data_IF_903808380553
#
_entry.id   IF_903808380553
#
_cell.length_a   1.000
_cell.length_b   1.000
_cell.length_c   1.000
_cell.angle_alpha   90.00
_cell.angle_beta   90.00
_cell.angle_gamma   90.00
#
_symmetry.space_group_name_H-M   'P 1'
#
loop_
_entity.id
_entity.type
_entity.pdbx_description
1 polymer ?
#
# COMPACT_ATOMS: atom_id res chain seq x y z
N UNK A 1 -5.91 14.51 -25.59
CA UNK A 1 -6.88 13.74 -25.83
C UNK A 1 -6.76 12.06 -25.34
N UNK A 2 -5.73 11.20 -25.24
CA UNK A 2 -5.17 10.00 -25.55
C UNK A 2 -5.50 9.22 -24.33
N UNK A 3 -5.86 9.51 -23.31
CA UNK A 3 -6.23 8.50 -22.15
C UNK A 3 -7.51 8.50 -21.88
N UNK A 4 -8.53 9.27 -22.58
CA UNK A 4 -10.13 8.92 -22.21
C UNK A 4 -10.70 7.54 -22.47
N UNK A 5 -10.30 7.52 -23.32
CA UNK A 5 -9.93 5.82 -24.62
C UNK A 5 -10.18 4.68 -23.72
N UNK A 6 -9.10 4.69 -22.74
CA UNK A 6 -8.60 3.91 -21.49
C UNK A 6 -9.01 4.02 -20.13
N UNK A 7 -10.18 3.95 -20.11
CA UNK A 7 -10.78 4.21 -18.87
C UNK A 7 -10.76 2.61 -18.21
N UNK A 8 -10.20 2.87 -16.94
CA UNK A 8 -10.58 1.92 -16.31
C UNK A 8 -12.10 1.08 -16.11
N UNK A 9 -12.51 0.02 -16.31
CA UNK A 9 -13.96 -0.22 -16.24
C UNK A 9 -14.88 -0.78 -17.61
N UNK A 10 -13.66 0.24 -18.76
CA UNK A 10 -14.82 0.46 -20.11
C UNK A 10 -14.97 -1.57 -20.26
N UNK A 11 -15.88 -1.67 -20.58
CA UNK A 11 -16.52 -3.38 -21.47
C UNK A 11 -16.22 -2.96 -22.69
N UNK A 12 -16.13 -4.28 -23.68
CA UNK A 12 -15.93 -4.70 -25.15
C UNK A 12 -17.14 -5.30 -25.16
N UNK A 13 -17.97 -5.94 -26.15
CA UNK A 13 -19.17 -6.54 -25.91
C UNK A 13 -18.94 -8.22 -27.09
N UNK A 14 -17.45 -7.51 -27.95
CA UNK A 14 -17.21 -8.76 -28.90
C UNK A 14 -15.52 -8.91 -29.05
N UNK A 15 -14.79 -9.74 -29.29
CA UNK A 15 -13.49 -9.80 -29.83
C UNK A 15 -13.13 -8.83 -30.92
N UNK A 16 -14.63 -8.77 -31.91
CA UNK A 16 -14.11 -7.62 -33.20
C UNK A 16 -13.95 -6.17 -32.66
N UNK A 17 -14.87 -6.30 -31.54
CA UNK A 17 -14.80 -4.83 -30.99
C UNK A 17 -13.59 -3.99 -30.40
N UNK A 18 -12.51 -5.25 -29.47
CA UNK A 18 -11.74 -5.23 -29.12
C UNK A 18 -10.59 -4.82 -30.35
N UNK A 19 -10.64 -5.65 -31.42
CA UNK A 19 -9.54 -5.49 -32.54
C UNK A 19 -9.38 -3.85 -32.90
N UNK A 20 -10.79 -3.54 -32.80
CA UNK A 20 -11.22 -2.55 -33.84
C UNK A 20 -10.26 -1.64 -32.68
N UNK A 21 -10.87 -1.81 -31.28
CA UNK A 21 -10.00 -0.63 -29.99
C UNK A 21 -8.51 -0.85 -30.30
N UNK A 22 -7.91 -1.77 -30.44
CA UNK A 22 -6.60 -2.14 -30.66
C UNK A 22 -6.01 -1.26 -31.41
N UNK A 23 -6.61 -1.33 -33.21
CA UNK A 23 -6.31 -0.88 -34.64
C UNK A 23 -6.32 0.64 -34.05
N UNK A 24 -7.34 1.01 -33.33
CA UNK A 24 -7.81 2.96 -32.93
C UNK A 24 -6.36 3.29 -32.46
N UNK A 25 -6.00 2.08 -31.25
CA UNK A 25 -4.66 2.38 -30.42
C UNK A 25 -3.40 2.72 -31.22
N UNK A 26 -3.24 1.57 -32.19
CA UNK A 26 -2.18 1.56 -33.46
C UNK A 26 -2.45 2.73 -34.12
N UNK A 27 -2.98 3.13 -35.09
CA UNK A 27 -3.31 4.33 -36.18
C UNK A 27 -3.59 5.63 -35.64
N UNK A 28 -4.45 6.08 -34.67
CA UNK A 28 -5.05 7.23 -33.97
C UNK A 28 -3.85 7.61 -33.00
N UNK A 29 -3.35 6.81 -32.18
CA UNK A 29 -2.34 7.09 -30.87
C UNK A 29 -0.84 6.82 -30.95
N UNK A 30 -0.85 5.98 -32.25
CA UNK A 30 0.79 5.89 -32.97
C UNK A 30 1.13 4.84 -31.49
N UNK A 31 0.47 3.53 -31.03
CA UNK A 31 0.94 3.05 -30.09
C UNK A 31 1.66 1.43 -30.80
N UNK A 32 2.44 0.89 -31.13
CA UNK A 32 3.12 -0.20 -31.72
C UNK A 32 2.57 -1.08 -30.41
N UNK A 33 1.05 -1.85 -30.40
CA UNK A 33 1.03 -2.66 -29.19
C UNK A 33 1.79 -4.51 -29.95
N UNK A 34 2.14 -5.16 -28.52
CA UNK A 34 2.05 -6.25 -28.88
C UNK A 34 0.85 -7.29 -27.56
N UNK A 35 1.13 -8.37 -27.51
CA UNK A 35 0.64 -9.18 -25.76
C UNK A 35 1.79 -9.28 -25.29
N UNK A 36 1.62 -9.61 -23.93
CA UNK A 36 2.70 -10.04 -22.92
C UNK A 36 1.27 -10.83 -21.84
N UNK A 37 2.06 -11.80 -21.20
CA UNK A 37 1.47 -12.17 -20.12
C UNK A 37 -0.13 -12.87 -20.62
N UNK A 38 -0.44 -13.64 -21.51
CA UNK A 38 -1.23 -14.04 -21.93
C UNK A 38 -1.61 -15.60 -21.56
N UNK A 39 -2.89 -15.60 -21.35
CA UNK A 39 -3.93 -16.93 -21.08
C UNK A 39 -4.71 -17.13 -22.31
N UNK A 40 -4.90 -18.30 -23.16
CA UNK A 40 -5.99 -18.08 -24.42
C UNK A 40 -6.85 -19.13 -23.61
N UNK A 41 -8.00 -18.69 -24.18
CA UNK A 41 -9.40 -19.58 -23.66
C UNK A 41 -9.43 -21.28 -24.02
N UNK A 42 -8.50 -21.58 -24.86
CA UNK A 42 -8.33 -23.07 -25.21
C UNK A 42 -6.96 -23.42 -24.43
N UNK A 43 -6.45 -22.46 -23.95
CA UNK A 43 -5.33 -23.30 -22.58
C UNK A 43 -6.25 -23.01 -21.23
N UNK A 44 -7.14 -22.54 -21.09
CA UNK A 44 -7.99 -22.26 -19.94
C UNK A 44 -8.66 -23.21 -19.90
N UNK A 45 -9.34 -23.58 -20.56
CA UNK A 45 -10.23 -24.60 -20.94
C UNK A 45 -9.86 -25.99 -20.73
N UNK A 46 -8.28 -26.41 -20.91
CA UNK A 46 -8.00 -27.78 -20.49
C UNK A 46 -7.75 -27.93 -19.09
N UNK A 47 -7.69 -26.72 -18.68
CA UNK A 47 -7.34 -26.77 -17.16
C UNK A 47 -8.63 -26.10 -15.63
N UNK A 48 -10.36 -25.93 -16.59
CA UNK A 48 -11.36 -26.11 -16.17
C UNK A 48 -12.29 -26.48 -15.54
N UNK A 49 -12.49 -27.16 -14.22
CA UNK A 49 -13.57 -28.10 -14.06
C UNK A 49 -14.87 -27.30 -13.90
N UNK A 50 -15.29 -27.39 -15.23
CA UNK A 50 -16.27 -26.81 -15.22
C UNK A 50 -16.69 -26.73 -16.86
N UNK A 51 -17.80 -26.34 -17.66
CA UNK A 51 -18.02 -26.29 -18.52
C UNK A 51 -17.39 -25.17 -20.04
N UNK A 52 -16.49 -26.02 -20.61
CA UNK A 52 -15.93 -25.33 -21.32
C UNK A 52 -16.61 -23.77 -22.32
N UNK A 53 -15.49 -22.87 -22.15
CA UNK A 53 -15.82 -21.28 -22.47
C UNK A 53 -15.36 -21.72 -23.74
N UNK A 54 -16.14 -20.53 -24.61
CA UNK A 54 -16.39 -20.04 -26.21
C UNK A 54 -15.26 -19.86 -26.29
N UNK A 55 -14.42 -21.02 -27.63
CA UNK A 55 -12.98 -20.03 -28.16
C UNK A 55 -12.94 -18.71 -28.76
N UNK A 56 -14.29 -18.27 -29.11
CA UNK A 56 -14.49 -16.62 -29.97
C UNK A 56 -13.77 -15.94 -29.24
N UNK A 57 -13.89 -16.03 -27.81
CA UNK A 57 -13.22 -15.39 -27.39
C UNK A 57 -11.40 -14.65 -27.31
N UNK A 58 -10.79 -15.69 -27.66
CA UNK A 58 -9.00 -15.93 -28.08
C UNK A 58 -9.01 -15.59 -26.99
N UNK A 59 -8.78 -14.88 -25.79
CA UNK A 59 -8.13 -14.75 -24.37
C UNK A 59 -8.87 -14.83 -23.00
N UNK A 60 -8.51 -15.37 -22.13
CA UNK A 60 -8.82 -15.05 -21.01
C UNK A 60 -8.73 -14.26 -20.39
N UNK A 61 -7.81 -13.86 -20.55
CA UNK A 61 -6.90 -12.53 -19.74
C UNK A 61 -5.51 -12.33 -20.90
N UNK A 62 -5.26 -11.00 -20.89
CA UNK A 62 -3.24 -10.23 -22.13
C UNK A 62 -3.77 -9.45 -21.30
N UNK A 63 -2.08 -9.21 -21.34
CA UNK A 63 -1.50 -7.95 -21.23
C UNK A 63 -1.00 -7.29 -22.47
N UNK A 64 -1.63 -6.08 -22.65
CA UNK A 64 -1.30 -5.18 -23.95
C UNK A 64 -0.20 -3.96 -23.81
N UNK A 65 1.16 -4.44 -24.17
CA UNK A 65 2.18 -3.30 -23.76
C UNK A 65 2.46 -2.85 -25.07
N UNK A 66 3.16 -1.47 -25.24
CA UNK A 66 3.75 -1.22 -26.25
C UNK A 66 5.12 -2.15 -26.63
N UNK A 67 5.57 -2.06 -27.95
CA UNK A 67 6.20 -2.54 -28.25
C UNK A 67 7.82 -2.25 -27.82
N UNK A 68 7.90 -1.09 -27.77
CA UNK A 68 9.09 -0.43 -27.08
C UNK A 68 9.28 -0.39 -25.09
N UNK A 69 7.89 -1.84 -24.36
CA UNK A 69 8.29 -1.64 -23.62
C UNK A 69 9.37 -3.12 -22.71
N UNK A 70 9.47 -2.69 -21.55
CA UNK A 70 10.95 -3.81 -21.41
C UNK A 70 12.46 -2.89 -21.86
N UNK A 71 13.27 -3.58 -20.82
CA UNK A 71 14.82 -3.28 -21.16
C UNK A 71 15.65 -3.91 -22.38
N UNK A 72 16.32 -2.44 -22.68
CA UNK A 72 16.88 -2.99 -23.75
C UNK A 72 17.77 -3.84 -23.57
N UNK A 73 17.99 -5.35 -24.51
CA UNK A 73 18.83 -6.26 -24.54
C UNK A 73 19.39 -6.49 -25.77
N UNK A 74 20.52 -6.98 -25.87
CA UNK A 74 21.39 -7.04 -26.97
C UNK A 74 21.06 -8.06 -27.42
N UNK A 75 20.89 -8.39 -28.59
CA UNK A 75 20.70 -9.69 -29.46
C UNK A 75 22.01 -10.74 -29.67
N UNK A 76 23.29 -9.79 -29.51
CA UNK A 76 24.41 -10.45 -29.57
C UNK A 76 24.74 -11.59 -28.44
N UNK A 77 24.37 -12.67 -28.50
CA UNK A 77 25.26 -13.80 -27.49
C UNK A 77 26.80 -13.44 -26.54
N UNK A 78 27.40 -13.11 -27.67
CA UNK A 78 29.36 -12.33 -27.62
C UNK A 78 29.22 -10.80 -27.82
N UNK A 79 28.00 -9.92 -27.67
CA UNK A 79 28.00 -8.61 -28.10
C UNK A 79 28.57 -7.98 -29.32
N UNK A 80 29.45 -9.08 -30.29
CA UNK A 80 29.97 -8.83 -31.49
C UNK A 80 28.59 -7.71 -32.35
N UNK A 81 28.00 -7.62 -32.08
CA UNK A 81 26.92 -6.63 -32.93
C UNK A 81 26.48 -5.73 -32.09
N UNK A 82 26.99 -4.12 -31.93
CA UNK A 82 27.34 -3.55 -30.74
C UNK A 82 25.63 -2.53 -31.15
N UNK A 83 25.45 -2.57 -32.44
CA UNK A 83 24.27 -1.67 -33.19
C UNK A 83 23.28 -2.18 -33.25
N UNK A 84 22.74 -3.49 -33.02
CA UNK A 84 21.52 -4.11 -32.69
C UNK A 84 20.73 -4.54 -31.65
N UNK A 85 20.71 -3.12 -31.13
CA UNK A 85 19.65 -3.36 -29.97
C UNK A 85 18.16 -4.08 -30.42
N UNK A 86 17.58 -4.29 -29.34
CA UNK A 86 15.61 -3.91 -29.34
C UNK A 86 15.52 -2.63 -29.27
N UNK A 87 14.55 -2.33 -30.09
CA UNK A 87 14.10 -0.81 -29.57
C UNK A 87 13.34 -0.29 -28.31
N UNK A 88 13.70 -1.68 -27.50
CA UNK A 88 12.83 -1.14 -25.99
C UNK A 88 13.32 -0.17 -25.61
N UNK A 89 12.75 0.76 -24.83
CA UNK A 89 13.04 1.82 -24.35
C UNK A 89 11.97 2.17 -22.74
N UNK A 90 11.89 1.15 -22.26
CA UNK A 90 10.97 0.69 -21.36
C UNK A 90 9.69 1.66 -21.39
N UNK A 91 9.15 1.54 -22.49
CA UNK A 91 8.01 2.48 -22.84
C UNK A 91 6.62 2.02 -21.34
N UNK A 92 6.29 2.58 -20.32
CA UNK A 92 5.37 2.64 -19.47
C UNK A 92 4.09 2.04 -19.51
N UNK A 93 3.43 2.18 -20.97
CA UNK A 93 2.48 1.75 -21.77
C UNK A 93 2.00 0.56 -21.44
N UNK A 94 0.71 0.03 -20.98
CA UNK A 94 0.29 -0.86 -20.76
C UNK A 94 -1.02 -1.10 -19.87
N UNK A 95 -1.61 -1.79 -20.83
CA UNK A 95 -2.87 -2.21 -19.72
C UNK A 95 -3.04 -3.85 -19.63
N UNK A 96 -4.28 -4.13 -19.22
CA UNK A 96 -4.85 -5.94 -18.89
C UNK A 96 -6.67 -5.69 -19.54
N UNK A 97 -6.43 -7.15 -20.22
CA UNK A 97 -7.87 -7.24 -20.73
C UNK A 97 -8.21 -8.74 -20.06
N UNK A 98 -9.25 -8.44 -19.45
CA UNK A 98 -10.00 -9.79 -19.25
C UNK A 98 -11.43 -10.42 -19.57
N UNK A 99 -11.43 -10.92 -19.67
CA UNK A 99 -12.74 -11.90 -20.77
C UNK A 99 -13.79 -12.05 -19.29
N UNK A 100 -14.57 -11.60 -19.06
CA UNK A 100 -15.81 -11.27 -17.63
C UNK A 100 -17.12 -13.01 -18.68
N UNK A 101 -16.83 -14.11 -17.47
CA UNK A 101 -17.60 -15.06 -18.35
C UNK A 101 -19.43 -15.01 -17.78
N UNK A 102 -19.42 -13.94 -16.98
CA UNK A 102 -20.66 -13.47 -16.71
C UNK A 102 -21.96 -13.36 -17.65
N UNK A 103 -20.59 -11.79 -17.63
CA UNK A 103 -21.57 -10.72 -18.79
C UNK A 103 -21.99 -11.28 -20.02
N UNK A 104 -20.31 -12.05 -20.38
CA UNK A 104 -19.49 -12.81 -21.73
C UNK A 104 -19.44 -11.34 -22.33
N UNK A 105 -18.03 -10.68 -21.99
CA UNK A 105 -17.95 -9.51 -22.71
C UNK A 105 -16.65 -9.08 -22.21
N UNK A 106 -15.34 -8.65 -22.71
CA UNK A 106 -13.86 -8.05 -22.39
C UNK A 106 -13.79 -6.91 -21.46
N UNK A 107 -13.47 -6.99 -21.12
CA UNK A 107 -13.14 -5.97 -19.92
C UNK A 107 -11.58 -5.10 -19.43
N UNK A 108 -11.54 -3.91 -19.27
CA UNK A 108 -10.05 -2.76 -18.86
C UNK A 108 -10.60 -3.33 -17.13
N UNK A 109 -9.38 -3.66 -16.73
CA UNK A 109 -10.13 -3.85 -14.78
C UNK A 109 -9.90 -2.21 -14.61
N UNK A 110 -10.20 -2.06 -13.56
CA UNK A 110 -9.81 -1.21 -12.63
C UNK A 110 -9.02 -1.67 -11.67
N UNK A 111 -7.56 -0.89 -11.93
CA UNK A 111 -6.62 -0.98 -10.90
C UNK A 111 -6.51 0.38 -10.24
N UNK A 112 -6.15 -0.22 -8.99
CA UNK A 112 -5.53 1.08 -8.08
C UNK A 112 -6.84 0.86 -6.58
N UNK A 113 -6.86 1.75 -5.56
CA UNK A 113 -7.53 1.36 -4.48
C UNK A 113 -8.44 0.89 -4.47
N UNK A 114 -9.58 0.15 -3.33
CA UNK A 114 -10.38 0.10 -3.10
C UNK A 114 -11.31 1.04 -3.21
N UNK A 115 -13.18 1.43 -3.91
CA UNK A 115 -13.83 2.65 -2.84
C UNK A 115 -14.09 2.34 -1.98
N UNK A 116 -15.13 2.66 -1.25
CA UNK A 116 -15.99 2.64 -0.10
C UNK A 116 -16.66 1.04 -0.26
N UNK A 117 -17.76 1.50 -1.51
CA UNK A 117 -18.55 0.63 -1.17
C UNK A 117 -17.58 -1.03 -0.93
N UNK A 118 -16.62 -1.02 -2.16
CA UNK A 118 -15.56 -2.34 -2.29
C UNK A 118 -14.95 -2.44 -0.86
N UNK A 119 -14.31 -1.75 -0.35
CA UNK A 119 -13.80 -1.72 0.68
C UNK A 119 -14.79 -1.99 1.98
N UNK A 120 -16.26 -2.09 1.89
CA UNK A 120 -16.85 -2.54 2.96
C UNK A 120 -17.45 -3.89 2.32
N UNK A 121 -16.99 -4.24 1.37
CA UNK A 121 -17.34 -5.58 0.86
C UNK A 121 -16.25 -6.69 1.04
N UNK A 122 -14.97 -6.00 1.15
CA UNK A 122 -13.84 -7.16 1.82
C UNK A 122 -13.89 -7.16 3.62
N UNK A 123 -14.23 -5.94 3.95
CA UNK A 123 -14.18 -6.12 5.16
C UNK A 123 -14.77 -6.94 6.01
N UNK A 124 -16.50 -6.74 5.35
CA UNK A 124 -17.38 -7.92 5.67
C UNK A 124 -17.15 -8.92 5.10
N UNK A 125 -16.32 -9.59 4.04
CA UNK A 125 -16.05 -11.21 3.55
C UNK A 125 -14.37 -11.25 4.75
N UNK A 126 -13.87 -10.35 5.13
CA UNK A 126 -12.52 -10.78 6.11
C UNK A 126 -13.02 -11.55 7.54
N UNK A 127 -14.22 -10.34 7.83
CA UNK A 127 -15.19 -10.77 8.95
C UNK A 127 -15.49 -12.07 9.48
N UNK A 128 -16.08 -12.33 8.12
CA UNK A 128 -16.73 -14.05 7.83
C UNK A 128 -15.22 -15.20 7.64
N UNK A 129 -13.78 -14.36 7.78
CA UNK A 129 -13.27 -15.51 7.55
C UNK A 129 -12.94 -16.20 5.89
N UNK A 130 -13.47 -15.59 5.14
CA UNK A 130 -13.72 -15.96 3.77
C UNK A 130 -12.31 -15.63 3.16
N UNK A 131 -11.77 -16.60 2.49
CA UNK A 131 -10.18 -16.81 2.07
C UNK A 131 -9.85 -15.83 0.98
N UNK A 132 -8.56 -15.07 0.93
CA UNK A 132 -8.60 -14.18 -0.16
C UNK A 132 -8.53 -14.21 -1.15
N UNK A 133 -7.91 -15.54 -1.88
CA UNK A 133 -8.77 -15.69 -3.35
C UNK A 133 -9.41 -15.93 -3.77
N UNK A 134 -10.81 -16.33 -2.82
CA UNK A 134 -11.99 -16.31 -2.85
C UNK A 134 -12.57 -14.76 -2.86
N UNK A 135 -12.21 -13.87 -1.98
CA UNK A 135 -12.70 -12.44 -1.78
C UNK A 135 -11.70 -11.67 -3.22
N UNK A 136 -10.64 -12.04 -4.29
CA UNK A 136 -10.20 -11.40 -5.24
C UNK A 136 -11.04 -11.95 -6.13
N UNK A 137 -11.44 -13.39 -6.66
CA UNK A 137 -12.25 -13.75 -7.62
C UNK A 137 -13.59 -12.99 -7.30
N UNK A 138 -14.34 -13.00 -6.52
CA UNK A 138 -15.65 -12.06 -6.02
C UNK A 138 -15.09 -10.63 -6.25
N UNK A 139 -14.29 -10.45 -5.97
CA UNK A 139 -13.97 -8.64 -6.61
C UNK A 139 -13.85 -8.45 -7.70
N UNK A 140 -13.43 -9.38 -8.12
CA UNK A 140 -13.51 -9.18 -9.56
C UNK A 140 -14.44 -9.60 -10.46
N UNK A 141 -15.78 -10.35 -9.92
CA UNK A 141 -16.90 -10.71 -10.43
C UNK A 141 -17.45 -9.78 -10.81
N UNK A 142 -18.09 -9.35 -9.14
CA UNK A 142 -19.21 -8.39 -8.72
C UNK A 142 -18.64 -6.69 -9.06
N UNK A 143 -17.62 -5.97 -9.15
CA UNK A 143 -17.12 -5.27 -8.53
C UNK A 143 -15.89 -4.89 -10.31
N UNK A 144 -15.87 -5.79 -10.48
CA UNK A 144 -14.72 -5.94 -12.19
C UNK A 144 -13.47 -4.88 -11.26
N UNK A 145 -13.07 -5.44 -10.01
CA UNK A 145 -11.98 -5.34 -9.38
C UNK A 145 -10.93 -5.97 -9.41
N UNK A 146 -9.77 -5.41 -9.69
CA UNK A 146 -8.39 -6.88 -9.81
C UNK A 146 -7.61 -5.98 -8.34
N UNK A 147 -8.10 -6.77 -7.47
CA UNK A 147 -6.75 -6.67 -6.58
C UNK A 147 -5.92 -8.19 -6.08
N UNK A 148 -4.31 -8.27 -5.72
CA UNK A 148 -3.99 -9.26 -5.13
C UNK A 148 -4.49 -9.73 -3.88
N UNK A 149 -3.96 -11.23 -3.76
CA UNK A 149 -4.53 -12.15 -2.51
C UNK A 149 -3.61 -11.32 -1.60
N UNK A 150 -2.37 -10.59 -1.96
CA UNK A 150 -1.61 -9.80 -0.97
C UNK A 150 -2.58 -8.37 -0.47
N UNK A 151 -3.05 -7.76 -1.29
CA UNK A 151 -3.90 -6.55 -0.97
C UNK A 151 -4.96 -7.30 0.02
N UNK A 152 -5.35 -8.11 -0.46
CA UNK A 152 -7.06 -8.93 0.81
C UNK A 152 -6.01 -8.76 2.05
N UNK A 153 -4.77 -9.50 1.82
CA UNK A 153 -4.12 -10.17 3.69
C UNK A 153 -3.80 -8.99 4.00
N UNK A 154 -3.34 -8.13 3.40
CA UNK A 154 -2.74 -6.84 3.88
C UNK A 154 -4.11 -5.90 4.52
N UNK A 155 -5.20 -5.59 4.17
CA UNK A 155 -6.74 -5.23 4.33
C UNK A 155 -7.29 -6.27 5.94
N UNK A 156 -7.30 -7.19 5.74
CA UNK A 156 -7.40 -8.48 6.55
C UNK A 156 -6.60 -8.31 7.53
N UNK A 157 -5.58 -7.77 7.62
CA UNK A 157 -4.68 -7.50 9.07
C UNK A 157 -5.07 -6.07 9.31
N UNK A 158 -5.32 -5.25 9.00
CA UNK A 158 -6.05 -3.98 9.29
C UNK A 158 -7.40 -4.35 9.90
N UNK A 159 -8.11 -5.00 9.22
CA UNK A 159 -9.32 -5.43 9.54
C UNK A 159 -9.49 -6.07 10.91
N UNK A 160 -8.67 -7.05 11.20
CA UNK A 160 -8.27 -7.56 12.10
C UNK A 160 -7.70 -6.98 13.47
N UNK A 161 -7.02 -6.03 13.17
CA UNK A 161 -5.91 -5.22 13.94
C UNK A 161 -7.21 -4.40 15.02
N UNK A 162 -8.06 -4.61 15.76
CA UNK A 162 -9.21 -4.14 16.22
C UNK A 162 -8.08 -3.77 17.79
N UNK A 163 -9.08 -2.89 18.69
CA UNK A 163 -8.90 -2.61 19.59
C UNK A 163 -8.97 -3.62 20.53
N UNK A 164 -10.46 -4.67 20.29
CA UNK A 164 -10.39 -5.80 20.87
C UNK A 164 -9.85 -6.67 21.00
N UNK A 165 -9.05 -7.15 19.58
CA UNK A 165 -8.60 -8.03 19.47
C UNK A 165 -6.63 -8.05 20.37
N UNK A 166 -6.27 -6.56 19.94
CA UNK A 166 -4.79 -6.21 20.32
C UNK A 166 -4.98 -6.64 22.14
N UNK A 167 -6.27 -5.78 22.48
CA UNK A 167 -6.88 -5.92 24.08
C UNK A 167 -6.98 -7.38 24.29
N UNK A 168 -7.41 -8.02 23.89
CA UNK A 168 -7.52 -9.40 23.83
C UNK A 168 -6.51 -10.11 24.12
N UNK A 169 -5.07 -10.07 23.22
CA UNK A 169 -3.78 -10.70 23.10
C UNK A 169 -2.98 -10.09 24.19
N UNK A 170 -2.90 -8.67 24.45
CA UNK A 170 -2.26 -8.62 25.59
C UNK A 170 -2.61 -8.36 27.31
N UNK A 171 -4.00 -9.36 27.19
CA UNK A 171 -4.83 -10.32 28.14
C UNK A 171 -4.36 -11.32 28.31
N UNK A 172 -3.82 -11.92 27.40
CA UNK A 172 -3.62 -13.18 27.14
C UNK A 172 -2.07 -13.24 28.09
N UNK A 173 -1.11 -12.31 27.25
CA UNK A 173 -0.05 -11.91 27.31
C UNK A 173 0.13 -11.81 29.98
N UNK A 174 -0.80 -10.74 30.03
CA UNK A 174 -1.14 -10.40 31.18
C UNK A 174 -1.40 -11.73 32.21
N UNK A 175 -2.02 -12.48 31.44
CA UNK A 175 -2.26 -13.57 32.34
C UNK A 175 -1.21 -15.10 32.83
N UNK A 176 -0.01 -14.95 32.22
CA UNK A 176 1.36 -15.28 32.07
C UNK A 176 2.22 -14.91 32.48
N UNK A 177 2.13 -13.29 32.21
CA UNK A 177 3.34 -12.39 32.98
C UNK A 177 2.88 -11.10 34.16
N UNK A 178 3.57 -11.24 35.21
CA UNK A 178 3.59 -10.00 36.13
C UNK A 178 4.01 -8.89 35.48
N UNK A 179 2.69 -8.20 34.72
CA UNK A 179 2.88 -7.00 33.88
C UNK A 179 2.73 -5.55 35.24
N UNK A 180 2.68 -5.65 35.81
CA UNK A 180 3.33 -4.78 37.43
C UNK A 180 4.55 -4.76 37.25
N UNK A 181 5.55 -5.49 36.83
CA UNK A 181 7.10 -4.91 36.98
C UNK A 181 7.15 -3.96 35.20
N UNK A 182 6.44 -4.15 34.26
CA UNK A 182 6.59 -3.33 33.04
C UNK A 182 6.59 -1.92 33.51
N UNK A 183 7.86 -1.33 33.06
CA UNK A 183 8.04 -0.03 33.84
C UNK A 183 8.12 1.07 32.52
N UNK A 184 8.21 0.46 31.55
CA UNK A 184 8.19 0.98 30.23
C UNK A 184 7.54 0.15 28.41
N UNK A 185 6.50 0.77 28.12
CA UNK A 185 5.92 0.15 27.03
C UNK A 185 6.18 1.14 25.74
N UNK A 186 6.87 0.57 24.68
CA UNK A 186 7.41 1.53 23.17
C UNK A 186 5.89 0.39 22.85
N UNK A 187 5.23 1.18 21.72
CA UNK A 187 4.41 1.32 20.62
C UNK A 187 4.46 1.95 19.54
N UNK A 188 3.77 1.64 18.45
CA UNK A 188 3.44 2.46 17.16
C UNK A 188 2.17 3.82 17.72
N UNK A 189 2.21 4.68 16.63
CA UNK A 189 1.09 6.02 17.10
C UNK A 189 -0.41 5.57 16.32
N UNK A 190 -0.82 3.64 16.72
CA UNK A 190 -2.31 3.29 16.85
C UNK A 190 -3.08 3.89 18.15
N UNK A 191 -4.08 4.22 17.50
CA UNK A 191 -4.77 4.59 18.87
C UNK A 191 -5.49 3.14 20.02
N UNK A 192 -5.62 1.78 18.83
CA UNK A 192 -6.31 0.75 19.12
C UNK A 192 -4.63 0.44 20.06
N UNK A 193 -3.81 0.29 19.21
CA UNK A 193 -2.74 -0.41 20.36
C UNK A 193 -2.48 0.83 21.49
N UNK A 194 -2.37 1.94 21.66
CA UNK A 194 -2.12 2.78 22.46
C UNK A 194 -3.48 2.45 23.44
N UNK A 195 -4.58 2.68 23.09
CA UNK A 195 -5.48 2.62 24.98
C UNK A 195 -5.84 0.90 24.58
N UNK A 196 -5.19 0.01 24.37
CA UNK A 196 -5.15 -1.30 24.99
C UNK A 196 -4.16 -1.54 25.74
N UNK A 197 -2.79 -1.24 25.44
CA UNK A 197 -1.46 -1.33 25.98
C UNK A 197 -1.61 -0.85 27.30
N UNK A 198 -1.83 0.70 27.58
CA UNK A 198 -2.45 2.07 28.40
C UNK A 198 -3.28 1.29 29.65
N UNK A 199 -4.48 0.26 29.21
CA UNK A 199 -5.71 -0.66 29.99
C UNK A 199 -4.74 -1.86 30.77
N UNK A 200 -3.91 -2.35 30.10
CA UNK A 200 -2.99 -3.34 31.11
C UNK A 200 -1.74 -2.66 31.45
N UNK A 201 -0.95 -2.69 31.57
CA UNK A 201 0.53 -1.81 31.41
C UNK A 201 0.12 -0.34 31.85
N UNK A 202 -0.63 -0.37 33.45
CA UNK A 202 -1.06 0.80 34.30
C UNK A 202 -0.10 1.48 34.68
N UNK A 203 0.53 0.95 35.34
CA UNK A 203 1.98 1.62 36.12
C UNK A 203 3.53 1.88 34.81
N UNK A 204 3.12 1.38 33.59
CA UNK A 204 4.49 1.91 32.75
C UNK A 204 4.19 2.54 32.24
N UNK A 205 5.47 3.78 32.11
CA UNK A 205 5.29 4.78 31.36
C UNK A 205 5.68 4.59 29.48
N UNK A 206 4.35 5.13 28.86
CA UNK A 206 4.20 4.66 27.47
C UNK A 206 5.05 5.66 26.59
N UNK A 207 6.01 5.32 25.84
CA UNK A 207 6.25 6.03 24.50
C UNK A 207 5.90 5.66 23.23
N UNK A 208 6.00 6.50 22.53
CA UNK A 208 6.04 6.18 20.79
C UNK A 208 7.08 5.75 20.57
N UNK A 209 7.26 4.83 19.14
CA UNK A 209 8.60 4.40 18.61
C UNK A 209 8.70 5.86 17.62
N UNK A 210 10.39 6.37 17.48
CA UNK A 210 10.58 7.67 16.97
C UNK A 210 10.45 7.38 15.62
N UNK A 211 10.88 6.01 15.03
CA UNK A 211 10.95 4.98 13.07
C UNK A 211 9.39 5.77 13.11
N UNK A 212 8.48 5.25 13.45
CA UNK A 212 7.09 5.10 13.12
C UNK A 212 6.38 7.16 13.22
N UNK A 213 6.99 7.66 14.19
CA UNK A 213 6.85 9.31 14.61
C UNK A 213 7.59 9.78 13.16
N UNK A 214 8.72 9.41 12.54
CA UNK A 214 9.12 10.43 11.43
C UNK A 214 8.73 9.89 10.18
N UNK A 215 8.05 8.37 10.16
CA UNK A 215 7.45 7.63 8.83
C UNK A 215 5.81 8.78 9.08
N UNK A 216 5.30 8.93 9.76
CA UNK A 216 3.80 9.26 9.81
C UNK A 216 4.12 10.91 9.29
N UNK A 217 5.23 11.70 9.69
CA UNK A 217 5.55 13.16 9.44
C UNK A 217 6.26 13.06 7.95
N UNK A 218 6.83 12.08 7.30
CA UNK A 218 7.34 12.13 6.05
C UNK A 218 5.78 11.80 5.18
N UNK A 219 5.28 11.03 5.58
CA UNK A 219 4.20 10.59 4.85
C UNK A 219 2.87 11.98 4.39
N UNK A 220 3.07 12.86 5.85
CA UNK A 220 1.80 13.60 5.96
C UNK A 220 2.87 14.89 4.75
N UNK A 221 3.91 15.04 4.41
CA UNK A 221 4.51 16.11 3.97
C UNK A 221 4.62 15.51 2.32
N UNK A 222 4.63 14.05 2.29
CA UNK A 222 4.67 14.00 1.03
C UNK A 222 3.45 14.43 0.06
N UNK A 223 2.09 14.31 1.26
CA UNK A 223 0.94 14.32 0.47
C UNK A 223 0.35 16.30 0.64
N UNK A 224 1.28 16.72 1.08
CA UNK A 224 1.52 18.16 1.06
C UNK A 224 2.20 18.86 -0.37
N UNK A 225 1.68 19.19 -1.18
CA UNK A 225 2.23 20.01 -2.10
C UNK A 225 3.48 20.66 -2.29
N UNK A 226 4.16 20.70 -1.04
CA UNK A 226 5.74 21.61 -1.12
C UNK A 226 6.98 21.11 -1.85
N UNK A 227 7.35 21.93 -2.25
CA UNK A 227 8.41 22.01 -2.64
C UNK A 227 9.61 21.22 -2.05
N UNK A 228 10.55 20.69 -2.65
CA UNK A 228 11.36 19.58 -1.69
C UNK A 228 12.26 20.08 -0.47
N UNK A 229 13.07 21.43 -0.92
CA UNK A 229 13.46 22.05 0.00
C UNK A 229 12.70 22.50 1.05
N UNK A 230 11.63 22.94 1.12
CA UNK A 230 10.70 23.40 2.15
C UNK A 230 9.94 22.07 3.28
N UNK A 231 9.93 20.97 2.27
CA UNK A 231 9.17 19.63 2.72
C UNK A 231 10.55 18.83 3.63
N UNK A 232 11.56 19.26 3.32
CA UNK A 232 12.90 18.73 3.96
C UNK A 232 13.48 19.72 5.49
N UNK A 233 13.13 21.37 5.15
CA UNK A 233 13.11 22.18 6.44
C UNK A 233 12.45 21.82 7.56
N UNK A 234 11.23 21.47 6.65
CA UNK A 234 10.07 21.16 7.95
C UNK A 234 10.30 19.49 8.77
N UNK A 235 10.23 18.99 8.40
CA UNK A 235 11.03 17.41 8.56
C UNK A 235 12.15 17.71 9.52
N UNK A 236 13.06 18.15 8.96
CA UNK A 236 13.99 18.34 9.76
C UNK A 236 14.25 19.00 11.00
N UNK A 237 13.04 20.32 10.66
CA UNK A 237 12.22 20.85 12.63
C UNK A 237 12.23 19.59 13.13
N UNK A 238 11.14 19.23 12.74
CA UNK A 238 10.80 17.99 13.73
C UNK A 238 11.93 16.62 14.22
N UNK A 239 12.53 16.72 13.51
CA UNK A 239 13.66 15.83 14.06
C UNK A 239 14.48 16.38 14.96
N UNK A 240 14.83 17.32 14.33
CA UNK A 240 15.29 18.51 16.31
C UNK A 240 14.46 18.61 17.28
N UNK A 241 13.19 18.94 16.97
CA UNK A 241 11.51 18.42 18.05
C UNK A 241 12.19 17.05 18.72
N UNK A 242 12.45 15.87 17.63
CA UNK A 242 12.35 14.49 18.62
C UNK A 242 13.69 14.69 19.39
N UNK A 243 14.53 15.28 19.14
CA UNK A 243 15.89 14.69 19.66
C UNK A 243 16.66 15.70 20.51
N UNK A 244 15.60 16.61 20.66
CA UNK A 244 15.60 17.89 21.64
C UNK A 244 16.55 17.17 23.15
N UNK A 245 17.59 18.42 23.63
CA UNK A 245 17.94 17.97 24.50
C UNK A 245 17.75 18.64 26.11
N UNK A 246 16.69 19.53 25.36
CA UNK A 246 16.29 20.67 26.80
C UNK A 246 15.24 21.03 26.30
N UNK A 247 13.97 20.71 27.44
CA UNK A 247 12.63 21.54 27.22
C UNK A 247 12.72 23.43 26.26
N UNK A 248 13.46 24.04 26.49
CA UNK A 248 13.53 25.23 25.75
C UNK A 248 14.28 24.09 24.09
N UNK A 249 14.86 23.59 23.99
CA UNK A 249 15.09 23.48 22.29
C UNK A 249 13.97 22.66 22.20
N UNK A 250 12.95 22.10 22.67
CA UNK A 250 11.73 21.31 22.00
C UNK A 250 10.84 22.69 21.82
N UNK A 251 10.70 23.67 22.87
CA UNK A 251 9.97 24.83 22.59
C UNK A 251 10.01 25.68 21.68
N UNK A 252 11.34 25.57 21.04
CA UNK A 252 12.05 26.39 20.11
C UNK A 252 11.47 26.10 18.71
N UNK A 253 11.03 24.17 18.53
CA UNK A 253 10.66 23.48 17.22
C UNK A 253 9.27 23.66 17.53
N UNK A 254 8.38 23.74 18.39
CA UNK A 254 7.45 23.82 18.73
C UNK A 254 6.55 25.01 17.80
N UNK A 255 7.56 26.27 18.74
CA UNK A 255 6.31 27.17 18.50
C UNK A 255 6.78 27.61 16.52
N UNK A 256 7.99 26.57 15.78
CA UNK A 256 7.97 26.81 14.95
C UNK A 256 6.91 25.88 14.01
N UNK A 257 7.01 24.83 14.20
CA UNK A 257 6.06 24.07 13.92
C UNK A 257 4.30 24.26 13.96
N UNK A 258 4.41 24.43 15.18
CA UNK A 258 2.80 24.79 15.05
C UNK A 258 2.37 26.33 14.72
N UNK A 259 3.33 27.38 14.31
CA UNK A 259 2.72 28.29 13.59
C UNK A 259 3.15 28.16 11.80
N UNK A 260 3.01 26.74 11.43
CA UNK A 260 3.08 27.10 10.22
C UNK A 260 1.53 26.89 9.49
N UNK A 261 0.73 28.03 8.73
CA UNK A 261 -0.11 28.24 8.25
C UNK A 261 -0.38 27.08 7.03
N UNK A 262 0.91 27.24 6.46
CA UNK A 262 0.92 25.98 5.13
C UNK A 262 -0.18 24.72 5.27
N UNK A 263 -1.37 24.48 4.50
CA UNK A 263 -1.60 23.23 4.27
C UNK A 263 -2.01 22.51 5.70
N UNK A 264 -2.84 23.30 6.78
CA UNK A 264 -2.92 22.99 8.17
C UNK A 264 -2.02 22.48 8.32
N UNK A 265 -0.45 22.54 8.24
CA UNK A 265 0.23 21.72 8.79
C UNK A 265 0.79 22.16 10.88
N UNK A 266 0.53 23.51 11.05
CA UNK A 266 0.24 24.13 12.29
C UNK A 266 -0.98 23.17 13.23
N UNK A 267 -1.77 22.80 12.99
CA UNK A 267 -2.82 21.90 13.62
C UNK A 267 -2.42 21.24 13.36
N UNK A 268 -2.09 20.56 12.57
CA UNK A 268 -1.91 19.00 12.48
C UNK A 268 -0.82 18.47 13.39
N UNK A 269 0.64 19.48 13.48
CA UNK A 269 1.43 19.58 14.41
C UNK A 269 1.32 19.71 16.39
N UNK A 270 0.81 20.31 16.01
CA UNK A 270 -0.54 20.81 17.84
C UNK A 270 -1.34 19.37 17.71
N UNK A 271 -2.17 19.20 17.14
CA UNK A 271 -3.06 18.30 17.81
C UNK A 271 -2.79 16.85 17.49
N UNK A 272 -1.32 16.39 16.96
CA UNK A 272 -1.05 15.03 16.19
C UNK A 272 0.27 15.04 17.19
N UNK A 273 0.97 15.50 17.67
CA UNK A 273 2.48 15.75 18.02
C UNK A 273 2.38 16.48 19.39
N UNK A 274 2.00 17.50 19.45
CA UNK A 274 3.00 18.42 20.55
C UNK A 274 2.14 18.15 21.89
N UNK A 275 0.95 17.94 21.73
CA UNK A 275 -0.44 17.25 22.75
C UNK A 275 0.11 16.36 23.25
N UNK A 276 1.02 15.43 22.73
CA UNK A 276 1.84 14.68 23.11
C UNK A 276 3.05 14.11 23.45
N UNK A 277 3.30 15.34 23.32
CA UNK A 277 5.24 15.20 23.66
C UNK A 277 5.90 14.80 24.10
N UNK A 278 5.48 14.79 25.58
CA UNK A 278 5.82 13.42 26.50
C UNK A 278 6.44 11.92 26.49
N UNK A 279 5.40 11.61 24.97
CA UNK A 279 5.29 10.23 24.54
C UNK A 279 6.26 9.69 23.46
N UNK A 280 7.19 11.03 23.08
CA UNK A 280 8.09 10.87 22.06
C UNK A 280 9.74 11.70 21.88
N UNK A 281 9.08 12.89 22.41
CA UNK A 281 10.51 13.66 22.18
C UNK A 281 11.78 13.27 23.61
N UNK A 282 13.05 13.27 22.99
CA UNK A 282 13.78 12.29 24.11
C UNK A 282 14.41 13.17 25.27
N UNK A 283 14.03 14.57 25.60
CA UNK A 283 13.91 15.58 27.12
C UNK A 283 13.32 14.56 28.02
N UNK A 284 12.13 13.66 27.43
CA UNK A 284 11.46 13.00 28.06
C UNK A 284 11.66 11.71 28.52
N UNK A 285 12.68 10.76 27.45
CA UNK A 285 13.20 9.99 27.18
C UNK A 285 14.27 9.46 28.13
N UNK A 286 15.01 10.47 28.32
CA UNK A 286 16.60 10.38 29.05
C UNK A 286 16.55 9.93 30.25
N UNK A 287 15.42 10.05 31.08
CA UNK A 287 15.06 9.93 32.41
C UNK A 287 14.65 8.44 32.67
N UNK A 288 14.52 7.86 31.40
CA UNK A 288 13.85 6.17 31.87
C UNK A 288 14.92 5.41 30.92
N UNK A 289 14.94 4.05 31.65
CA UNK A 289 15.73 3.08 31.36
C UNK A 289 15.20 2.38 30.19
N UNK A 290 15.38 2.46 29.04
CA UNK A 290 15.01 2.11 27.73
C UNK A 290 16.00 1.26 27.33
N UNK A 291 17.44 1.30 27.75
CA UNK A 291 18.40 0.25 27.38
C UNK A 291 18.64 0.52 25.69
N UNK A 292 18.87 2.11 25.71
CA UNK A 292 18.98 2.44 24.42
C UNK A 292 17.50 2.22 23.11
N UNK A 293 16.75 1.31 23.22
CA UNK A 293 15.66 1.16 22.71
C UNK A 293 14.70 2.54 22.53
N UNK A 294 14.48 2.72 21.38
CA UNK A 294 13.70 3.91 20.51
C UNK A 294 12.78 3.68 19.62
N UNK A 295 12.86 2.49 19.16
CA UNK A 295 12.03 1.62 17.83
C UNK A 295 11.85 0.70 18.23
N UNK A 296 10.54 0.08 17.62
CA UNK A 296 9.94 -1.28 17.52
C UNK A 296 11.17 -1.91 16.39
N UNK A 297 11.29 -1.52 15.34
CA UNK A 297 12.11 -1.69 14.14
C UNK A 297 13.43 -3.19 14.39
N UNK A 298 13.55 -3.36 15.42
CA UNK A 298 13.86 -4.04 16.02
C UNK A 298 13.37 -5.33 15.99
N UNK A 299 11.97 -5.44 16.07
CA UNK A 299 11.23 -6.51 16.18
C UNK A 299 10.87 -6.59 14.90
N UNK A 300 10.18 -5.26 14.19
CA UNK A 300 9.58 -5.85 12.92
C UNK A 300 10.22 -6.24 12.34
N UNK A 301 11.83 -5.97 12.18
CA UNK A 301 12.38 -6.67 11.09
C UNK A 301 12.83 -8.47 11.16
N UNK A 302 12.38 -8.36 12.61
CA UNK A 302 12.35 -10.11 13.18
C UNK A 302 11.14 -10.91 12.51
N UNK A 303 9.98 -9.99 12.86
CA UNK A 303 8.45 -10.57 12.30
C UNK A 303 8.13 -10.37 10.89
N UNK A 304 9.12 -9.98 10.03
CA UNK A 304 9.61 -10.30 8.38
C UNK A 304 9.76 -11.66 8.22
N UNK A 305 9.89 -12.61 9.09
CA UNK A 305 9.42 -13.96 8.99
C UNK A 305 8.53 -14.84 7.93
N UNK A 306 7.77 -14.02 7.46
CA UNK A 306 6.84 -14.81 6.44
C UNK A 306 7.08 -14.39 5.40
N UNK A 307 8.07 -15.27 4.10
CA UNK A 307 8.35 -15.25 3.32
C UNK A 307 8.40 -17.22 3.29
N UNK A 308 6.93 -17.78 3.70
CA UNK A 308 6.47 -18.96 3.84
C UNK A 308 4.78 -18.81 3.35
#
# INVERSE_FOLDING_TARGET
MALSTLKPGRSLDSWEEFETFLKELETVNFYPLRFKDKKTIVSYNKVLKGPALDEKWKFKHATVICKHSGKPTSRSKDHTRPNQFQFSCECPFHFKIVFNTLDEKFLIPKTGNLNESEAGFVDAAVKMDVLPGKIASELKLKYNKYVTSKDIENRRQLVQETTERIKAGLQFFSKDNNVQKTEIIITDKDCAEVGAAKEIFVNAKHMLCHFHAFLAVDIRLRKANFELNHRKEIYDSFHRAVYAKSLEELEIEEDYLVALEDDELGAYFDNNWFNIKEMWAMVYRTALITLGNKTTNQIERNLKLKNL
#
